data_IF_592972804065
#
_entry.id   IF_592972804065
#
_cell.length_a   1.000
_cell.length_b   1.000
_cell.length_c   1.000
_cell.angle_alpha   90.00
_cell.angle_beta   90.00
_cell.angle_gamma   90.00
#
_symmetry.space_group_name_H-M   'P 1'
#
loop_
_entity.id
_entity.type
_entity.pdbx_description
1 polymer ?
#
# COMPACT_ATOMS: atom_id res chain seq x y z
N UNK A 1 17.87 41.06 6.64
CA UNK A 1 16.62 41.63 5.79
C UNK A 1 16.58 40.26 4.90
N UNK A 2 15.48 39.08 5.80
CA UNK A 2 14.21 39.44 5.54
C UNK A 2 13.65 39.03 6.97
N UNK A 3 13.06 39.95 8.19
CA UNK A 3 12.38 39.91 9.21
C UNK A 3 10.95 40.61 9.10
N UNK A 4 9.76 40.39 8.54
CA UNK A 4 8.56 40.93 8.70
C UNK A 4 7.41 40.91 8.37
N UNK A 5 7.49 39.14 9.00
CA UNK A 5 6.01 38.72 8.97
C UNK A 5 5.40 37.95 10.45
N UNK A 6 5.74 38.60 11.47
CA UNK A 6 5.69 38.29 12.65
C UNK A 6 5.11 39.80 13.18
N UNK A 7 4.11 40.09 13.05
CA UNK A 7 3.74 41.56 13.57
C UNK A 7 1.83 41.61 12.68
N UNK A 8 0.96 42.30 13.60
CA UNK A 8 -0.86 42.05 13.55
C UNK A 8 -1.50 41.03 12.79
N UNK A 9 -1.38 40.30 14.00
CA UNK A 9 -2.87 39.25 14.47
C UNK A 9 -3.28 40.23 15.44
N UNK A 10 -4.49 41.12 15.79
CA UNK A 10 -5.54 41.57 16.28
C UNK A 10 -6.25 40.43 17.27
N UNK A 11 -6.17 40.66 18.53
CA UNK A 11 -6.66 39.98 19.22
C UNK A 11 -8.42 39.16 19.27
N UNK A 12 -8.72 38.39 19.83
CA UNK A 12 -10.15 37.69 19.95
C UNK A 12 -11.11 37.52 19.17
N UNK A 13 -11.01 35.99 18.57
CA UNK A 13 -11.89 34.80 18.27
C UNK A 13 -11.52 33.68 18.84
N UNK A 14 -11.62 33.59 20.22
CA UNK A 14 -12.23 31.96 20.44
C UNK A 14 -12.45 31.48 19.77
N UNK A 15 -11.84 30.34 18.96
CA UNK A 15 -12.89 29.07 18.71
C UNK A 15 -12.98 28.01 19.39
N UNK A 16 -14.65 28.33 19.60
CA UNK A 16 -15.23 26.52 20.68
C UNK A 16 -14.51 25.50 20.47
N UNK A 17 -14.33 25.00 21.70
CA UNK A 17 -13.32 23.88 21.09
C UNK A 17 -14.47 22.79 20.71
N UNK A 18 -14.36 22.65 19.74
CA UNK A 18 -15.27 21.55 18.68
C UNK A 18 -14.52 19.95 19.28
N UNK A 19 -15.75 19.69 20.19
CA UNK A 19 -15.66 18.44 20.80
C UNK A 19 -14.95 17.41 20.11
N UNK A 20 -13.75 17.40 20.41
CA UNK A 20 -13.10 16.12 19.01
C UNK A 20 -14.23 14.87 19.49
N UNK A 21 -14.29 14.16 18.87
CA UNK A 21 -15.43 13.33 18.42
C UNK A 21 -14.38 11.79 19.30
N UNK A 22 -15.14 11.17 19.34
CA UNK A 22 -14.22 9.80 20.18
C UNK A 22 -13.87 8.93 18.64
N UNK A 23 -12.57 9.16 19.13
CA UNK A 23 -11.69 7.61 18.72
C UNK A 23 -12.48 7.41 17.34
N UNK A 24 -11.80 7.98 15.99
CA UNK A 24 -11.95 7.69 14.97
C UNK A 24 -11.63 6.34 14.31
N UNK A 25 -12.28 5.18 14.43
CA UNK A 25 -12.36 3.91 14.27
C UNK A 25 -10.76 3.72 13.26
N UNK A 26 -10.01 3.61 13.29
CA UNK A 26 -8.46 3.59 12.04
C UNK A 26 -9.23 2.62 10.52
N UNK A 27 -8.63 3.55 9.68
CA UNK A 27 -9.01 3.17 8.40
C UNK A 27 -8.15 1.64 8.17
N UNK A 28 -8.59 0.78 7.73
CA UNK A 28 -8.53 -0.75 7.55
C UNK A 28 -7.66 -0.21 6.00
N UNK A 29 -6.43 -1.04 5.59
CA UNK A 29 -6.12 -1.23 4.41
C UNK A 29 -5.02 -2.31 4.15
N UNK A 30 -5.14 -3.11 3.54
CA UNK A 30 -4.51 -4.50 3.53
C UNK A 30 -2.57 -4.08 3.15
N UNK A 31 -2.25 -3.48 2.90
CA UNK A 31 -0.86 -3.14 2.70
C UNK A 31 -0.63 -2.06 1.23
N UNK A 32 0.65 -0.78 1.51
CA UNK A 32 0.77 -0.08 0.66
C UNK A 32 1.46 -0.44 -0.76
N UNK A 33 3.00 -1.24 0.32
CA UNK A 33 4.08 -1.57 -0.04
C UNK A 33 3.66 -2.65 -1.20
N UNK A 34 3.06 -3.46 -0.88
CA UNK A 34 2.32 -4.46 -1.89
C UNK A 34 1.71 -3.91 -3.26
N UNK A 35 0.58 -3.03 -2.63
CA UNK A 35 -0.33 -2.54 -3.81
C UNK A 35 0.52 -1.75 -4.51
N UNK A 36 1.60 -1.11 -4.76
CA UNK A 36 2.63 -0.32 -5.28
C UNK A 36 3.51 -1.41 -6.26
N UNK A 37 4.07 -2.12 -6.10
CA UNK A 37 4.65 -3.03 -6.71
C UNK A 37 3.33 -4.28 -7.27
N UNK A 38 2.42 -4.04 -7.35
CA UNK A 38 1.40 -5.22 -7.66
C UNK A 38 0.96 -4.38 -9.06
N UNK A 39 0.77 -2.83 -8.89
CA UNK A 39 0.49 -1.56 -9.90
C UNK A 39 1.38 -1.49 -10.40
N UNK A 40 2.82 -1.71 -10.43
CA UNK A 40 4.14 -1.59 -10.97
C UNK A 40 4.44 -2.36 -12.32
N UNK A 41 3.72 -3.81 -11.78
CA UNK A 41 4.01 -4.81 -12.15
C UNK A 41 3.21 -5.70 -13.30
N UNK A 42 2.38 -5.01 -13.10
CA UNK A 42 0.90 -5.20 -14.29
C UNK A 42 1.17 -3.84 -14.90
N UNK A 43 1.41 -2.41 -14.55
CA UNK A 43 1.56 -2.05 -15.63
C UNK A 43 2.78 -1.62 -16.72
N UNK A 44 3.67 -2.25 -17.10
CA UNK A 44 4.51 -2.08 -17.39
C UNK A 44 5.98 -2.34 -17.24
N UNK A 45 6.37 -1.80 -15.90
CA UNK A 45 7.34 -1.64 -15.22
C UNK A 45 8.35 -3.12 -15.03
N UNK A 46 7.81 -4.37 -15.51
CA UNK A 46 8.64 -5.52 -15.50
C UNK A 46 9.27 -5.00 -16.85
N UNK A 47 9.22 -4.46 -17.63
CA UNK A 47 9.63 -4.13 -19.16
C UNK A 47 10.39 -2.57 -18.99
N UNK A 48 10.59 -2.00 -18.01
CA UNK A 48 10.63 -0.87 -17.94
C UNK A 48 10.10 0.53 -18.24
N UNK A 49 8.90 0.15 -18.97
CA UNK A 49 8.11 1.23 -19.15
C UNK A 49 7.23 1.81 -18.53
N UNK A 50 8.01 2.91 -17.69
CA UNK A 50 7.82 4.26 -16.74
C UNK A 50 6.44 4.85 -17.22
N UNK A 51 5.86 5.27 -18.55
CA UNK A 51 5.59 5.88 -19.40
C UNK A 51 4.10 5.45 -19.56
N UNK A 52 3.72 4.01 -19.76
CA UNK A 52 2.44 3.21 -19.76
C UNK A 52 2.14 3.13 -18.00
N UNK A 53 3.36 2.98 -17.26
CA UNK A 53 2.84 2.99 -15.69
C UNK A 53 1.96 5.03 -15.37
N UNK A 54 2.96 5.84 -15.84
CA UNK A 54 1.68 7.22 -15.71
C UNK A 54 1.00 7.16 -15.81
N UNK A 55 0.52 6.91 -17.38
CA UNK A 55 -0.67 6.53 -17.52
C UNK A 55 -1.57 6.19 -17.10
N UNK A 56 -1.15 4.86 -16.36
CA UNK A 56 -2.28 4.07 -15.58
C UNK A 56 -2.19 4.44 -14.29
N UNK A 57 -1.51 5.81 -14.05
CA UNK A 57 -1.40 6.39 -12.19
C UNK A 57 -2.93 7.71 -12.93
N UNK A 58 -2.52 7.89 -13.76
CA UNK A 58 -3.47 9.36 -14.18
C UNK A 58 -4.86 8.82 -15.01
N UNK A 59 -5.00 7.77 -15.01
CA UNK A 59 -6.44 7.00 -15.18
C UNK A 59 -7.03 6.44 -14.02
N UNK A 60 -5.91 6.05 -12.94
CA UNK A 60 -6.69 5.49 -11.31
C UNK A 60 -7.03 7.00 -10.69
N UNK A 61 -5.72 7.86 -10.32
CA UNK A 61 -6.39 9.22 -10.01
C UNK A 61 -7.74 9.73 -10.60
N UNK A 62 -8.23 10.04 -11.91
CA UNK A 62 -9.37 10.40 -12.33
C UNK A 62 -10.53 9.42 -12.04
N UNK A 63 -10.43 7.91 -11.89
CA UNK A 63 -11.12 7.16 -11.42
C UNK A 63 -11.63 7.38 -10.13
N UNK A 64 -10.22 7.71 -9.02
CA UNK A 64 -10.49 7.87 -7.09
C UNK A 64 -11.00 9.50 -7.76
N UNK A 65 -10.62 10.76 -7.75
CA UNK A 65 -11.04 11.75 -7.67
C UNK A 65 -12.71 11.73 -7.74
N UNK A 66 -13.37 11.06 -9.11
CA UNK A 66 -14.43 11.42 -9.48
C UNK A 66 -14.98 10.57 -7.94
N UNK A 67 -14.77 9.28 -7.94
CA UNK A 67 -15.56 8.42 -6.97
C UNK A 67 -15.48 9.25 -5.50
N UNK A 68 -14.72 10.12 -5.23
CA UNK A 68 -14.54 10.95 -4.17
C UNK A 68 -15.16 12.06 -4.41
N UNK A 69 -15.62 12.14 -5.09
CA UNK A 69 -16.13 13.80 -5.55
C UNK A 69 -15.43 14.94 -5.66
N UNK A 70 -14.07 14.80 -5.16
CA UNK A 70 -12.55 15.43 -5.00
C UNK A 70 -12.50 16.05 -6.88
N UNK A 71 -13.13 16.39 -7.73
CA UNK A 71 -13.15 16.92 -9.28
C UNK A 71 -13.00 18.63 -8.75
N UNK A 72 -11.50 18.89 -10.04
CA UNK A 72 -11.21 20.60 -9.45
C UNK A 72 -12.31 21.34 -10.41
N UNK A 73 -13.33 21.19 -10.98
CA UNK A 73 -14.36 21.87 -12.16
C UNK A 73 -14.37 21.23 -13.30
N UNK A 74 -14.54 21.02 -13.84
CA UNK A 74 -14.84 21.33 -15.75
C UNK A 74 -14.52 22.97 -16.32
N UNK A 75 -14.49 24.08 -15.26
CA UNK A 75 -14.68 25.24 -15.73
C UNK A 75 -13.65 25.99 -15.55
N UNK A 76 -14.01 26.63 -14.38
CA UNK A 76 -12.90 27.09 -13.45
C UNK A 76 -12.28 26.13 -12.49
N UNK A 77 -11.08 26.36 -12.10
CA UNK A 77 -10.44 25.05 -11.40
C UNK A 77 -9.94 25.82 -9.82
N UNK A 78 -11.20 24.72 -8.85
CA UNK A 78 -10.93 24.98 -7.68
C UNK A 78 -10.40 23.71 -7.20
N UNK A 79 -9.35 24.60 -6.45
CA UNK A 79 -8.08 23.58 -5.68
C UNK A 79 -9.34 22.79 -4.51
N UNK A 80 -8.94 21.73 -4.66
CA UNK A 80 -9.79 20.83 -3.52
C UNK A 80 -8.43 20.08 -3.13
N UNK A 81 -7.91 20.37 -2.20
CA UNK A 81 -6.26 19.96 -1.01
C UNK A 81 -7.21 18.65 -0.18
N UNK A 82 -6.17 17.55 -0.56
CA UNK A 82 -6.27 16.43 0.45
C UNK A 82 -5.59 17.00 1.62
N UNK A 83 -6.22 17.16 2.57
CA UNK A 83 -5.89 17.46 3.84
C UNK A 83 -5.49 16.51 4.68
N UNK A 84 -4.24 16.41 5.41
CA UNK A 84 -4.50 14.67 6.08
C UNK A 84 -5.67 14.84 7.16
N UNK A 85 -5.89 15.80 7.52
CA UNK A 85 -7.65 15.93 8.48
C UNK A 85 -8.56 15.36 7.70
N UNK A 86 -8.61 15.29 6.21
CA UNK A 86 -9.45 15.09 5.89
C UNK A 86 -9.46 13.41 4.66
N UNK A 87 -8.18 12.81 5.28
CA UNK A 87 -8.15 11.15 5.26
C UNK A 87 -9.17 10.18 5.70
N UNK A 88 -10.12 10.16 5.57
CA UNK A 88 -11.07 9.32 6.11
C UNK A 88 -11.51 7.83 5.07
N UNK A 89 -10.77 7.39 4.73
CA UNK A 89 -11.26 6.06 3.65
C UNK A 89 -9.79 6.08 2.63
N UNK A 90 -9.39 4.70 2.63
CA UNK A 90 -8.75 3.99 2.00
C UNK A 90 -8.10 4.43 0.44
N UNK A 91 -9.58 5.23 -0.17
CA UNK A 91 -9.59 5.68 -1.49
C UNK A 91 -8.79 7.08 -1.14
N UNK A 92 -8.70 7.88 -0.20
CA UNK A 92 -7.63 8.90 -0.27
C UNK A 92 -6.63 8.87 0.07
N UNK A 93 -6.67 8.01 0.91
CA UNK A 93 -4.52 7.72 1.06
C UNK A 93 -4.78 7.23 -0.20
N UNK A 94 -5.00 6.27 -1.03
CA UNK A 94 -4.50 6.06 -2.41
C UNK A 94 -4.23 6.98 -3.64
N UNK A 95 -5.16 8.23 -3.56
CA UNK A 95 -5.09 9.53 -4.35
C UNK A 95 -3.74 10.18 -3.82
N UNK A 96 -3.11 9.94 -2.45
CA UNK A 96 -1.80 10.54 -2.15
C UNK A 96 -1.06 9.48 -2.66
N UNK A 97 -1.12 8.95 -2.32
CA UNK A 97 0.04 7.25 -3.18
C UNK A 97 0.06 7.19 -4.18
N UNK A 98 -0.98 7.39 -5.50
CA UNK A 98 -0.31 7.21 -6.60
C UNK A 98 -0.50 8.61 -7.42
N UNK A 99 -0.74 9.98 -6.11
CA UNK A 99 0.08 11.13 -6.95
C UNK A 99 1.33 10.98 -6.85
N UNK A 100 2.00 10.32 -5.82
CA UNK A 100 3.29 10.34 -5.44
C UNK A 100 3.99 9.52 -6.68
N UNK A 101 3.54 8.35 -6.86
CA UNK A 101 3.79 7.46 -8.01
C UNK A 101 3.59 8.17 -9.63
N UNK A 102 2.76 8.79 -9.74
CA UNK A 102 3.06 9.41 -11.29
C UNK A 102 3.65 10.88 -11.07
N UNK A 103 3.69 11.10 -10.35
CA UNK A 103 5.45 11.98 -10.00
C UNK A 103 6.49 11.30 -10.52
N UNK A 104 6.54 10.54 -9.62
CA UNK A 104 8.21 9.60 -9.59
C UNK A 104 8.01 8.89 -11.04
N UNK A 105 7.57 7.90 -11.64
CA UNK A 105 7.29 7.58 -12.76
C UNK A 105 7.18 8.40 -13.99
N UNK A 106 7.07 9.72 -13.93
CA UNK A 106 7.25 10.78 -14.51
C UNK A 106 8.46 11.28 -14.67
N UNK A 107 9.29 11.35 -13.52
CA UNK A 107 10.67 11.09 -13.56
C UNK A 107 11.61 10.49 -14.24
N UNK A 108 11.28 9.45 -13.51
CA UNK A 108 11.83 7.64 -14.28
C UNK A 108 11.93 7.45 -15.52
N UNK A 109 10.51 8.12 -16.66
CA UNK A 109 10.69 8.30 -17.67
C UNK A 109 11.64 9.21 -18.27
N UNK A 110 11.97 10.26 -18.04
CA UNK A 110 12.97 10.97 -18.11
C UNK A 110 14.07 10.75 -18.00
N UNK A 111 14.65 10.28 -16.72
CA UNK A 111 15.80 9.41 -16.30
C UNK A 111 16.09 8.15 -17.30
N UNK A 112 15.33 7.45 -17.79
CA UNK A 112 15.38 6.16 -18.51
C UNK A 112 15.31 6.69 -19.69
N UNK A 113 15.55 7.75 -20.42
CA UNK A 113 15.13 8.08 -21.71
C UNK A 113 16.78 8.12 -22.11
N UNK A 114 17.75 8.16 -21.20
CA UNK A 114 19.64 8.06 -21.08
C UNK A 114 20.01 9.38 -21.52
N UNK A 115 21.81 8.84 -22.00
CA UNK A 115 22.43 10.09 -21.90
C UNK A 115 22.20 11.42 -23.05
N UNK A 116 22.43 12.14 -23.01
CA UNK A 116 21.77 13.39 -23.79
C UNK A 116 20.55 14.66 -23.69
N UNK A 117 19.88 14.50 -22.00
CA UNK A 117 18.87 15.22 -21.29
C UNK A 117 19.84 16.31 -21.27
N UNK A 118 18.87 17.40 -21.89
CA UNK A 118 19.37 18.81 -21.53
C UNK A 118 18.87 19.56 -20.35
N UNK A 119 19.76 20.19 -20.17
CA UNK A 119 19.15 21.42 -18.63
C UNK A 119 18.06 21.08 -17.72
N UNK A 120 17.43 21.87 -19.47
CA UNK A 120 15.69 22.01 -18.70
C UNK A 120 14.97 20.96 -18.88
N UNK A 121 15.38 19.32 -19.35
CA UNK A 121 15.02 18.17 -19.25
C UNK A 121 14.99 17.85 -17.58
N UNK A 122 16.50 18.05 -17.46
CA UNK A 122 17.06 17.62 -16.18
C UNK A 122 16.70 18.35 -14.80
N UNK A 123 16.29 19.86 -14.78
CA UNK A 123 15.25 20.04 -14.37
C UNK A 123 14.10 19.89 -13.66
N UNK A 124 13.34 20.05 -15.01
CA UNK A 124 11.93 19.24 -15.11
C UNK A 124 11.96 17.95 -14.66
N UNK A 125 12.79 17.19 -14.77
CA UNK A 125 12.79 15.79 -13.78
C UNK A 125 13.44 16.01 -12.33
N UNK A 126 13.85 16.75 -12.17
CA UNK A 126 14.07 17.07 -10.48
C UNK A 126 12.86 17.80 -10.30
N UNK A 127 12.28 18.66 -10.33
CA UNK A 127 10.75 19.37 -10.03
C UNK A 127 9.84 18.18 -9.74
N UNK A 128 9.96 16.73 -10.74
CA UNK A 128 9.39 15.62 -10.91
C UNK A 128 9.51 14.92 -9.58
N UNK A 129 10.94 14.61 -8.99
CA UNK A 129 11.28 13.88 -8.04
C UNK A 129 10.98 14.92 -6.19
N UNK A 130 10.91 16.36 -6.88
CA UNK A 130 10.54 16.89 -5.82
C UNK A 130 9.02 16.66 -5.20
N UNK A 131 8.18 16.87 -6.18
CA UNK A 131 6.84 16.83 -6.51
C UNK A 131 6.25 15.53 -5.80
N UNK A 132 7.17 14.21 -5.77
CA UNK A 132 7.21 13.02 -5.31
C UNK A 132 7.24 12.82 -4.40
N UNK A 133 8.05 13.36 -3.84
CA UNK A 133 8.75 13.52 -2.01
C UNK A 133 7.67 14.60 -1.07
N UNK A 134 6.90 15.75 -1.91
CA UNK A 134 5.87 16.39 -1.53
C UNK A 134 4.62 15.55 -1.05
N UNK A 135 4.23 14.36 -2.38
CA UNK A 135 3.05 13.61 -2.14
C UNK A 135 3.33 12.64 -0.98
N UNK A 136 4.72 11.92 -1.08
CA UNK A 136 5.03 10.79 -0.07
C UNK A 136 5.18 11.23 1.17
N UNK A 137 5.41 12.39 1.75
CA UNK A 137 5.29 13.25 2.75
C UNK A 137 4.16 13.55 3.11
N UNK A 138 3.47 14.05 2.62
CA UNK A 138 1.54 13.93 2.87
C UNK A 138 1.05 12.69 3.04
N UNK A 139 1.48 12.04 2.54
CA UNK A 139 1.13 10.50 2.91
C UNK A 139 1.51 9.95 4.33
N UNK A 140 2.43 10.09 4.35
CA UNK A 140 3.21 9.54 5.63
C UNK A 140 2.33 10.38 6.92
N UNK A 141 2.34 11.59 6.87
CA UNK A 141 1.86 12.26 7.79
C UNK A 141 0.06 11.88 8.08
N UNK A 142 -0.67 12.09 6.49
CA UNK A 142 -1.77 11.48 6.64
C UNK A 142 -2.05 9.82 7.55
N UNK A 143 -1.09 9.52 7.26
CA UNK A 143 -1.34 7.59 7.63
C UNK A 143 -0.69 7.90 9.23
N UNK A 144 0.18 8.47 9.45
CA UNK A 144 0.37 8.61 11.34
C UNK A 144 -0.77 8.81 11.82
N UNK A 145 -1.62 9.63 11.65
CA UNK A 145 -2.90 10.67 12.06
C UNK A 145 -4.15 10.03 12.11
N UNK A 146 -4.76 8.56 11.66
CA UNK A 146 -5.48 8.20 10.87
C UNK A 146 -5.54 7.06 10.45
N UNK A 147 -4.57 6.37 10.32
CA UNK A 147 -4.76 5.17 10.03
C UNK A 147 -4.13 3.97 10.63
N UNK A 148 -4.10 2.19 10.23
CA UNK A 148 -3.36 1.59 11.25
C UNK A 148 -1.68 1.92 11.35
N UNK A 149 -1.63 1.59 12.80
CA UNK A 149 0.20 1.79 12.74
C UNK A 149 0.82 1.16 12.15
N UNK A 150 0.88 -0.31 11.38
CA UNK A 150 1.57 -1.09 10.30
C UNK A 150 1.41 0.38 8.98
N UNK A 151 0.16 0.25 8.48
CA UNK A 151 0.12 1.39 7.28
C UNK A 151 1.14 2.72 7.41
N UNK A 152 1.00 3.35 8.58
CA UNK A 152 2.30 4.53 9.12
C UNK A 152 3.48 4.12 8.38
N UNK A 153 4.00 3.02 9.23
CA UNK A 153 5.18 2.36 9.07
C UNK A 153 5.27 2.19 7.44
N UNK A 154 4.70 1.38 6.88
CA UNK A 154 4.94 1.23 5.10
C UNK A 154 4.97 2.58 4.54
N UNK A 155 4.04 3.39 4.68
CA UNK A 155 3.92 4.72 4.50
C UNK A 155 5.30 5.88 4.52
N UNK A 156 5.99 5.28 5.53
CA UNK A 156 7.18 6.21 6.07
C UNK A 156 8.60 5.86 5.82
N UNK A 157 8.54 4.46 5.23
CA UNK A 157 8.71 3.48 4.97
C UNK A 157 9.22 4.26 3.32
N UNK A 158 8.13 4.10 2.36
CA UNK A 158 7.87 4.33 1.35
C UNK A 158 8.33 5.83 1.13
N UNK A 159 7.91 6.94 1.78
CA UNK A 159 8.01 8.28 2.41
C UNK A 159 9.94 8.66 2.22
N UNK A 160 10.63 8.12 2.64
CA UNK A 160 11.90 8.02 3.11
C UNK A 160 12.85 7.26 2.23
N UNK A 161 12.51 6.48 1.52
CA UNK A 161 12.94 5.50 0.21
C UNK A 161 12.40 6.90 -1.39
N UNK A 162 11.34 7.16 -1.22
CA UNK A 162 11.61 8.29 -2.25
C UNK A 162 12.44 9.55 -2.12
N UNK A 163 12.54 10.11 -0.90
CA UNK A 163 13.21 11.49 -0.17
C UNK A 163 14.89 10.72 -0.65
N UNK A 164 15.39 9.73 -0.21
CA UNK A 164 16.89 9.29 -0.61
C UNK A 164 16.78 9.11 -1.90
N UNK A 165 15.82 8.95 -2.70
CA UNK A 165 16.39 8.94 -4.14
C UNK A 165 15.85 10.03 -4.77
N UNK A 166 15.53 11.26 -4.42
CA UNK A 166 15.43 12.34 -5.20
C UNK A 166 16.69 13.10 -4.29
N UNK A 167 16.98 12.68 -3.36
CA UNK A 167 18.63 13.45 -3.29
C UNK A 167 19.69 12.87 -3.88
N UNK A 168 19.67 11.86 -4.28
CA UNK A 168 20.93 10.98 -5.24
C UNK A 168 20.67 11.98 -6.36
N UNK A 169 19.11 11.96 -6.59
CA UNK A 169 19.56 12.78 -8.27
C UNK A 169 19.67 14.50 -8.84
N UNK A 170 19.45 14.82 -7.18
CA UNK A 170 19.87 16.10 -6.77
C UNK A 170 21.59 16.29 -6.99
N UNK A 171 21.94 15.08 -6.23
CA UNK A 171 23.84 15.04 -5.83
C UNK A 171 23.90 16.52 -4.82
N UNK A 172 23.40 17.28 -4.28
CA UNK A 172 23.97 18.23 -3.47
C UNK A 172 24.14 17.60 -1.87
N UNK A 173 22.90 17.11 -1.34
CA UNK A 173 22.84 16.43 -0.16
C UNK A 173 23.25 14.62 -0.16
N UNK A 174 24.52 14.17 -0.13
CA UNK A 174 24.74 12.76 -0.27
C UNK A 174 24.47 12.17 1.58
N UNK A 175 25.03 12.83 2.37
CA UNK A 175 24.57 12.79 3.93
C UNK A 175 23.04 12.60 3.66
N UNK A 176 22.09 13.33 3.95
CA UNK A 176 20.61 13.48 4.00
C UNK A 176 20.12 12.51 3.42
N UNK A 177 20.51 11.95 2.03
CA UNK A 177 20.04 10.89 0.97
C UNK A 177 20.38 9.22 1.65
N UNK A 178 21.93 9.39 2.33
CA UNK A 178 21.73 8.14 3.11
C UNK A 178 21.26 7.73 4.47
N UNK A 179 20.87 9.12 5.49
CA UNK A 179 19.98 8.83 6.64
C UNK A 179 18.52 8.73 6.22
N UNK A 180 17.82 9.32 4.75
CA UNK A 180 16.47 8.59 4.43
C UNK A 180 16.56 7.16 3.94
N UNK A 181 17.70 6.95 3.53
CA UNK A 181 17.67 5.67 2.92
C UNK A 181 18.18 4.41 4.14
N UNK A 182 18.68 4.89 5.12
CA UNK A 182 19.03 4.09 6.23
C UNK A 182 17.43 4.31 7.40
N UNK A 183 16.72 4.92 7.16
CA UNK A 183 15.62 5.02 7.72
C UNK A 183 14.79 4.18 6.94
N UNK A 184 14.38 4.48 5.65
CA UNK A 184 13.87 3.14 5.06
C UNK A 184 13.95 1.62 5.48
N UNK A 185 15.61 2.00 5.22
CA UNK A 185 16.39 -0.17 5.28
C UNK A 185 15.74 -0.14 7.13
N UNK A 186 15.74 0.59 8.02
CA UNK A 186 15.50 0.19 9.30
C UNK A 186 14.22 -0.51 9.60
N UNK A 187 13.29 0.67 8.66
CA UNK A 187 11.67 0.18 8.78
C UNK A 187 11.03 -0.73 8.17
N UNK A 188 11.84 -1.15 6.89
CA UNK A 188 11.31 -2.42 6.14
C UNK A 188 11.85 -3.54 6.85
N UNK A 189 12.93 -3.71 7.67
CA UNK A 189 13.62 -4.55 8.74
C UNK A 189 13.11 -4.82 9.65
N UNK A 190 12.03 -3.75 10.77
CA UNK A 190 11.19 -4.05 11.46
C UNK A 190 9.90 -4.88 10.82
N UNK A 191 9.51 -4.65 9.69
CA UNK A 191 8.37 -5.08 9.00
C UNK A 191 8.78 -6.67 8.72
N UNK A 192 10.06 -7.03 7.88
CA UNK A 192 10.22 -8.58 8.21
C UNK A 192 10.69 -9.22 9.20
N UNK A 193 10.85 -8.46 10.55
CA UNK A 193 11.06 -9.42 11.80
C UNK A 193 9.25 -9.48 12.37
N UNK A 194 8.90 -8.44 12.43
CA UNK A 194 7.48 -8.67 12.21
C UNK A 194 6.97 -9.69 11.93
N UNK A 195 7.66 -10.53 11.05
CA UNK A 195 6.65 -12.03 10.36
C UNK A 195 5.59 -11.30 10.08
N UNK A 196 5.21 -10.26 9.41
CA UNK A 196 3.90 -10.25 8.56
C UNK A 196 3.82 -11.87 6.86
N UNK A 197 3.08 -11.98 6.59
CA UNK A 197 3.36 -13.22 5.31
C UNK A 197 2.89 -12.26 4.43
N UNK A 198 1.86 -11.63 4.21
CA UNK A 198 1.99 -10.85 2.59
C UNK A 198 3.15 -10.24 2.27
N UNK A 199 3.65 -9.13 3.05
CA UNK A 199 4.45 -8.26 2.60
C UNK A 199 6.02 -8.79 2.91
N UNK A 200 6.02 -10.13 3.26
CA UNK A 200 7.54 -10.30 3.48
C UNK A 200 8.11 -10.37 2.17
N UNK A 201 7.89 -10.79 0.91
CA UNK A 201 8.30 -10.84 -0.04
C UNK A 201 8.91 -9.91 -0.76
N UNK A 202 7.58 -8.38 -0.72
CA UNK A 202 7.70 -7.29 -1.37
C UNK A 202 8.97 -6.33 -0.70
N UNK A 203 9.04 -6.67 1.03
CA UNK A 203 9.83 -5.67 1.74
C UNK A 203 11.09 -6.12 1.72
N UNK A 204 11.67 -7.65 1.01
CA UNK A 204 12.76 -8.20 1.00
C UNK A 204 13.20 -7.56 -0.64
N UNK A 205 12.12 -7.32 -1.63
CA UNK A 205 12.92 -6.63 -2.80
C UNK A 205 13.36 -5.40 -2.29
N UNK A 206 12.64 -4.45 -1.77
CA UNK A 206 13.09 -3.19 -1.88
C UNK A 206 14.03 -2.88 -0.71
N UNK A 207 14.55 -4.05 -0.36
CA UNK A 207 15.88 -3.85 0.60
C UNK A 207 16.81 -4.28 -0.15
N UNK A 208 16.71 -4.98 -1.37
CA UNK A 208 17.60 -5.12 -2.37
C UNK A 208 17.70 -4.28 -3.40
N UNK A 209 16.69 -3.47 -3.42
CA UNK A 209 17.32 -2.27 -4.03
C UNK A 209 17.60 -1.18 -3.40
N UNK A 210 17.53 -1.29 -1.97
CA UNK A 210 18.36 -0.14 -1.08
C UNK A 210 19.81 0.05 -1.06
N UNK A 211 20.03 -1.63 -0.84
CA UNK A 211 21.68 -1.98 -0.76
C UNK A 211 22.49 -1.23 -1.57
N UNK A 212 22.61 -1.28 -3.42
CA UNK A 212 23.51 -0.77 -4.24
C UNK A 212 23.35 0.96 -3.82
N UNK A 213 22.31 1.44 -3.40
CA UNK A 213 22.01 3.15 -2.98
C UNK A 213 22.57 3.07 -2.00
N UNK A 214 22.49 2.62 -1.29
CA UNK A 214 23.31 2.93 0.26
C UNK A 214 24.61 3.25 0.46
N UNK A 215 25.34 1.61 -0.58
CA UNK A 215 26.72 2.01 -0.99
C UNK A 215 27.29 2.97 -1.70
N UNK A 216 26.51 3.01 -2.87
CA UNK A 216 26.56 4.51 -3.51
C UNK A 216 27.24 5.86 -2.85
N UNK A 217 26.22 6.07 -2.08
CA UNK A 217 25.67 7.58 -1.20
C UNK A 217 27.28 7.33 -0.24
N UNK A 218 27.65 5.96 0.57
CA UNK A 218 29.02 6.14 1.47
C UNK A 218 29.89 6.37 0.50
N UNK A 219 30.37 5.81 -0.93
CA UNK A 219 31.37 5.85 -1.58
C UNK A 219 31.17 7.56 -2.12
N UNK A 220 30.21 8.07 -2.18
CA UNK A 220 30.46 9.47 -2.77
C UNK A 220 30.71 10.13 -1.84
N UNK A 221 30.42 10.21 -0.20
CA UNK A 221 30.72 10.93 0.77
C UNK A 221 32.57 10.37 1.41
N UNK A 222 32.74 9.16 0.87
CA UNK A 222 34.20 9.17 1.19
C UNK A 222 35.00 9.61 0.03
N UNK A 223 34.21 9.76 -1.08
CA UNK A 223 35.26 10.33 -2.32
C UNK A 223 35.36 11.71 -2.01
N UNK A 224 34.38 12.18 -1.13
CA UNK A 224 34.05 13.77 -0.85
C UNK A 224 34.74 14.25 0.33
N UNK A 225 36.32 13.08 0.68
CA UNK A 225 36.97 13.73 1.82
C UNK A 225 36.11 13.59 3.14
N UNK A 226 34.78 13.29 3.32
CA UNK A 226 34.03 13.12 4.37
C UNK A 226 34.73 12.05 5.43
N UNK A 227 35.89 11.54 5.39
CA UNK A 227 36.64 10.58 6.25
C UNK A 227 36.37 11.09 7.64
N UNK A 228 35.28 10.48 8.59
CA UNK A 228 35.38 10.60 10.05
C UNK A 228 34.36 10.69 10.62
N UNK A 229 32.95 10.55 9.58
CA UNK A 229 31.72 10.50 10.48
C UNK A 229 31.12 8.60 9.63
N UNK A 230 31.56 7.92 10.81
CA UNK A 230 30.79 6.74 10.71
C UNK A 230 29.37 7.12 10.50
N UNK A 231 28.27 8.05 10.42
CA UNK A 231 27.02 8.67 10.83
C UNK A 231 26.44 7.57 11.37
N UNK A 232 26.49 7.44 12.55
CA UNK A 232 26.15 6.77 13.45
C UNK A 232 24.59 6.23 12.97
N UNK A 233 24.63 5.03 12.49
CA UNK A 233 22.71 4.65 12.23
C UNK A 233 22.38 4.25 13.45
N UNK A 234 23.24 4.24 14.53
CA UNK A 234 22.47 4.26 16.00
C UNK A 234 21.99 5.39 16.30
N UNK A 235 22.22 6.50 16.40
CA UNK A 235 21.60 7.74 16.72
C UNK A 235 19.98 7.81 15.64
N UNK A 236 19.78 7.96 14.59
CA UNK A 236 19.17 7.66 13.78
C UNK A 236 18.07 6.30 13.54
N UNK A 237 19.10 5.36 14.15
CA UNK A 237 17.87 4.06 14.74
C UNK A 237 17.53 4.27 15.72
N UNK A 238 17.70 4.55 16.93
CA UNK A 238 17.51 5.33 18.13
C UNK A 238 16.05 6.00 18.11
N UNK A 239 15.76 7.27 17.16
CA UNK A 239 14.74 7.74 17.01
C UNK A 239 13.56 7.13 16.08
N UNK A 240 13.91 6.12 15.19
CA UNK A 240 13.45 5.38 14.63
C UNK A 240 12.34 3.89 15.45
N UNK A 241 13.24 3.26 16.19
CA UNK A 241 13.09 1.96 17.03
C UNK A 241 12.04 3.00 18.01
N UNK A 242 12.40 4.02 18.66
CA UNK A 242 10.75 5.09 19.46
C UNK A 242 10.14 4.96 18.70
N UNK A 243 9.91 5.52 17.39
CA UNK A 243 8.50 5.50 16.82
C UNK A 243 8.54 4.18 16.43
N UNK A 244 9.35 3.16 16.02
CA UNK A 244 8.40 2.10 15.68
C UNK A 244 8.18 0.91 16.81
N UNK A 245 8.58 1.65 18.06
CA UNK A 245 8.08 1.00 18.98
C UNK A 245 7.02 1.02 19.93
N UNK A 246 7.01 2.81 19.81
CA UNK A 246 5.39 3.64 19.49
C UNK A 246 4.03 2.70 18.93
N UNK A 247 4.49 3.21 17.36
CA UNK A 247 3.57 2.45 16.64
C UNK A 247 3.07 0.94 17.22
N UNK A 248 3.98 -0.31 17.49
CA UNK A 248 3.81 -1.58 17.69
C UNK A 248 3.18 -1.49 18.80
N UNK A 249 3.14 -0.57 19.55
CA UNK A 249 2.85 -0.59 21.41
C UNK A 249 0.90 -0.03 21.15
N UNK A 250 1.12 0.89 20.29
CA UNK A 250 -0.36 1.23 19.94
C UNK A 250 -0.83 -0.24 18.87
N UNK A 251 -0.39 -0.74 18.13
CA UNK A 251 -0.79 -1.28 17.37
C UNK A 251 -1.47 -2.85 18.68
N UNK A 252 -0.50 -3.34 19.77
CA UNK A 252 -1.37 -3.93 20.51
C UNK A 252 -1.92 -3.88 21.51
N UNK A 253 -2.26 -2.61 21.89
CA UNK A 253 -2.79 -2.17 22.57
C UNK A 253 -4.04 -1.99 21.76
N UNK A 254 -4.36 -1.31 20.47
CA UNK A 254 -5.91 -1.49 19.66
C UNK A 254 -6.05 -3.23 19.71
N UNK A 255 -4.79 -4.44 18.86
CA UNK A 255 -5.77 -5.18 18.93
C UNK A 255 -5.65 -6.32 20.39
N UNK A 256 -5.07 -5.90 21.56
CA UNK A 256 -6.08 -6.18 23.16
C UNK A 256 -7.53 -5.87 23.17
N UNK A 257 -7.52 -4.50 23.02
CA UNK A 257 -9.00 -4.19 23.16
C UNK A 257 -9.83 -4.18 22.04
N UNK A 258 -9.22 -4.44 20.67
CA UNK A 258 -10.60 -5.20 19.89
C UNK A 258 -11.02 -6.79 20.16
N UNK A 259 -9.79 -7.71 20.63
CA UNK A 259 -10.00 -9.07 21.28
C UNK A 259 -11.06 -9.01 22.08
N UNK A 260 -10.51 -8.07 23.40
CA UNK A 260 -11.99 -7.87 24.35
C UNK A 260 -13.00 -7.57 23.86
N UNK A 261 -13.08 -6.95 22.65
CA UNK A 261 -14.82 -6.65 22.64
C UNK A 261 -14.96 -7.27 20.89
N UNK A 262 -14.38 -8.25 20.16
CA UNK A 262 -14.60 -9.10 19.77
C UNK A 262 -15.70 -9.90 19.67
N UNK A 263 -16.60 -10.60 18.66
CA UNK A 263 -17.67 -11.28 18.92
C UNK A 263 -17.33 -12.89 18.60
N UNK A 264 -17.77 -13.98 19.57
CA UNK A 264 -16.80 -14.79 19.42
C UNK A 264 -17.83 -15.82 18.21
N UNK A 265 -17.17 -16.51 17.46
CA UNK A 265 -17.80 -17.83 16.80
C UNK A 265 -18.23 -19.23 17.48
N UNK A 266 -18.75 -19.59 17.33
CA UNK A 266 -18.66 -21.18 18.36
C UNK A 266 -18.85 -22.26 16.85
N UNK A 267 -18.03 -23.03 16.95
CA UNK A 267 -18.48 -24.32 15.81
C UNK A 267 -17.60 -25.85 16.34
N UNK A 268 -19.38 -26.44 16.26
CA UNK A 268 -18.99 -27.43 17.53
C UNK A 268 -18.66 -27.55 18.22
N UNK A 269 -19.13 -26.83 19.22
CA UNK A 269 -18.98 -26.65 20.69
C UNK A 269 -17.76 -25.95 21.13
N UNK A 270 -16.92 -25.68 20.36
CA UNK A 270 -15.41 -24.84 20.61
C UNK A 270 -15.78 -23.44 20.10
N UNK A 271 -15.51 -22.67 20.93
CA UNK A 271 -15.63 -21.03 20.89
C UNK A 271 -13.88 -20.56 20.41
N UNK A 272 -14.27 -19.88 18.83
CA UNK A 272 -13.19 -19.06 18.26
C UNK A 272 -13.16 -17.18 18.11
N UNK A 273 -11.90 -16.21 18.70
CA UNK A 273 -12.43 -15.20 18.68
C UNK A 273 -12.44 -14.93 16.93
N UNK A 274 -13.41 -14.09 16.50
CA UNK A 274 -13.49 -13.35 15.15
C UNK A 274 -12.64 -12.12 15.85
N UNK A 275 -11.81 -11.65 14.77
CA UNK A 275 -10.65 -10.84 14.75
C UNK A 275 -10.97 -10.07 13.70
N UNK A 276 -11.71 -10.90 12.73
CA UNK A 276 -11.85 -9.98 11.38
C UNK A 276 -13.24 -9.93 10.96
N UNK A 277 -13.76 -8.53 10.77
CA UNK A 277 -14.95 -7.66 10.55
C UNK A 277 -16.24 -8.39 9.41
N UNK A 278 -15.32 -8.98 7.93
CA UNK A 278 -15.52 -9.52 7.25
C UNK A 278 -16.36 -10.87 7.06
N UNK A 279 -15.48 -11.37 8.05
CA UNK A 279 -16.38 -12.65 8.45
C UNK A 279 -17.15 -12.67 9.81
N UNK A 280 -17.86 -11.50 9.98
CA UNK A 280 -18.90 -11.31 11.05
C UNK A 280 -19.95 -11.36 10.69
N UNK A 281 -20.71 -11.12 9.17
CA UNK A 281 -21.52 -11.29 8.28
C UNK A 281 -22.20 -12.60 8.70
N UNK A 282 -22.71 -13.27 10.15
CA UNK A 282 -23.84 -14.42 10.36
C UNK A 282 -24.42 -14.19 8.60
N UNK A 283 -24.16 -15.12 7.95
CA UNK A 283 -25.48 -15.69 6.85
C UNK A 283 -26.67 -16.01 7.78
N UNK A 284 -27.70 -14.99 7.22
CA UNK A 284 -28.94 -15.16 7.88
C UNK A 284 -29.13 -16.24 6.72
N UNK A 285 -28.70 -17.80 7.32
CA UNK A 285 -29.46 -18.90 6.92
C UNK A 285 -31.38 -18.86 7.11
N UNK A 286 -31.70 -18.48 5.86
CA UNK A 286 -33.45 -18.22 5.60
C UNK A 286 -33.53 -19.84 5.75
N UNK A 287 -34.63 -20.20 7.04
CA UNK A 287 -35.09 -21.50 8.29
C UNK A 287 -36.00 -22.09 6.88
N UNK A 288 -35.64 -21.61 5.38
CA UNK A 288 -36.89 -22.41 3.93
C UNK A 288 -35.86 -23.38 3.54
N UNK A 289 -34.57 -23.80 3.39
CA UNK A 289 -33.54 -24.30 2.51
C UNK A 289 -32.93 -25.15 3.29
N UNK A 290 -33.45 -26.07 4.88
CA UNK A 290 -32.63 -27.09 5.25
C UNK A 290 -32.59 -28.35 4.61
N UNK A 291 -31.49 -28.87 3.69
CA UNK A 291 -31.99 -30.57 3.32
C UNK A 291 -32.38 -31.08 4.36
N UNK A 292 -33.32 -31.89 4.23
CA UNK A 292 -33.57 -32.76 4.66
C UNK A 292 -32.68 -34.26 4.87
N UNK A 293 -31.39 -34.05 5.95
CA UNK A 293 -30.73 -35.21 5.71
C UNK A 293 -31.60 -36.09 6.38
N UNK A 294 -32.33 -37.55 6.13
CA UNK A 294 -32.58 -38.51 6.50
C UNK A 294 -31.73 -39.27 7.53
N UNK A 295 -32.07 -39.99 8.31
CA UNK A 295 -31.17 -40.20 9.21
C UNK A 295 -30.88 -41.99 8.73
N UNK A 296 -29.56 -41.89 7.99
CA UNK A 296 -29.41 -43.38 7.93
C UNK A 296 -28.62 -43.93 9.28
N UNK A 297 -29.92 -44.91 9.35
CA UNK A 297 -29.24 -46.23 10.14
C UNK A 297 -28.41 -46.72 10.15
N UNK A 298 -27.25 -46.58 11.04
CA UNK A 298 -26.00 -47.35 10.48
C UNK A 298 -26.26 -48.84 11.01
N UNK A 299 -26.19 -49.93 10.17
CA UNK A 299 -25.30 -51.15 10.50
C UNK A 299 -24.22 -51.51 11.01
N UNK A 300 -24.29 -52.83 12.17
CA UNK A 300 -23.26 -53.01 13.11
C UNK A 300 -21.66 -53.64 11.91
N UNK A 301 -20.86 -53.65 12.34
CA UNK A 301 -19.31 -54.29 12.35
C UNK A 301 -19.44 -55.50 12.30
N UNK A 302 -18.39 -55.96 11.15
CA UNK A 302 -17.92 -57.59 10.46
C UNK A 302 -17.30 -57.34 9.17
N UNK A 303 -15.79 -57.48 9.37
CA UNK A 303 -14.70 -57.58 8.32
C UNK A 303 -14.55 -58.98 8.43
N UNK A 304 -13.62 -60.05 7.48
CA UNK A 304 -13.91 -59.62 5.92
C UNK A 304 -13.90 -60.89 4.86
N UNK A 305 -14.09 -60.53 3.77
CA UNK A 305 -13.42 -61.45 2.75
C UNK A 305 -13.47 -61.09 1.38
N UNK A 306 -12.29 -61.28 0.56
CA UNK A 306 -11.59 -61.24 -0.83
C UNK A 306 -12.18 -62.03 -1.96
N UNK A 307 -13.19 -61.53 -2.55
CA UNK A 307 -12.92 -62.31 -4.08
C UNK A 307 -12.79 -61.16 -5.15
N UNK A 308 -12.01 -61.38 -6.58
CA UNK A 308 -11.96 -60.56 -7.63
C UNK A 308 -12.60 -61.46 -8.62
N UNK A 309 -13.51 -59.95 -9.86
CA UNK A 309 -14.10 -60.82 -10.61
C UNK A 309 -14.55 -59.63 -11.45
N UNK A 310 -13.74 -60.22 -12.80
CA UNK A 310 -13.92 -59.11 -13.99
C UNK A 310 -15.51 -58.85 -14.10
N UNK A 311 -15.76 -58.06 -15.86
CA UNK A 311 -16.43 -58.02 -16.69
C UNK A 311 -18.10 -57.76 -16.45
N UNK A 312 -18.59 -56.67 -17.31
CA UNK A 312 -18.51 -55.86 -18.57
C UNK A 312 -19.40 -55.15 -18.99
N UNK A 313 -18.85 -53.80 -19.14
CA UNK A 313 -19.96 -52.75 -19.66
C UNK A 313 -20.69 -53.34 -21.15
N UNK A 314 -21.36 -52.52 -21.31
CA UNK A 314 -22.40 -52.29 -22.83
C UNK A 314 -22.79 -51.03 -23.32
N UNK A 315 -22.10 -50.64 -24.26
CA UNK A 315 -22.63 -50.18 -25.52
C UNK A 315 -23.91 -49.22 -25.33
N UNK A 316 -23.29 -47.55 -25.85
CA UNK A 316 -24.17 -47.07 -26.81
C UNK A 316 -25.88 -46.76 -27.75
N UNK A 317 -26.15 -45.57 -27.29
CA UNK A 317 -27.07 -44.91 -28.82
C UNK A 317 -27.09 -43.29 -27.98
N UNK A 318 -27.43 -42.21 -28.53
CA UNK A 318 -27.01 -41.47 -30.40
C UNK A 318 -26.85 -40.46 -30.56
N UNK A 319 -26.16 -40.05 -31.20
CA UNK A 319 -26.04 -38.61 -32.25
C UNK A 319 -27.41 -37.66 -32.54
N UNK A 320 -27.54 -36.77 -32.20
CA UNK A 320 -27.94 -35.77 -33.09
C UNK A 320 -27.50 -34.70 -33.53
N UNK A 321 -26.61 -34.53 -34.42
CA UNK A 321 -26.59 -33.56 -35.22
C UNK A 321 -27.59 -32.89 -36.28
N UNK A 322 -27.88 -31.67 -35.98
CA UNK A 322 -28.54 -31.38 -37.53
C UNK A 322 -27.89 -30.01 -37.72
N UNK A 323 -27.34 -29.12 -39.15
CA UNK A 323 -26.80 -28.79 -39.29
C UNK A 323 -27.41 -27.73 -40.73
N UNK A 324 -26.59 -26.19 -40.23
CA UNK A 324 -26.83 -25.97 -42.03
C UNK A 324 -27.67 -24.96 -42.22
N UNK A 325 -27.94 -23.59 -42.20
CA UNK A 325 -28.01 -22.84 -43.64
C UNK A 325 -27.55 -21.56 -42.87
N UNK A 326 -26.67 -20.41 -43.45
CA UNK A 326 -26.55 -20.25 -44.77
C UNK A 326 -26.96 -19.54 -45.38
N UNK A 327 -26.22 -18.05 -45.86
CA UNK A 327 -26.42 -16.64 -46.14
C UNK A 327 -25.41 -15.64 -45.66
N UNK A 328 -24.41 -15.54 -46.76
CA UNK A 328 -23.69 -14.47 -47.30
C UNK A 328 -24.11 -13.17 -48.43
N UNK A 329 -23.92 -12.10 -47.43
CA UNK A 329 -23.95 -11.53 -49.07
C UNK A 329 -23.71 -9.70 -48.42
N UNK A 330 -22.52 -9.56 -49.08
CA UNK A 330 -21.92 -8.28 -49.10
C UNK A 330 -23.26 -7.24 -49.91
N UNK A 331 -22.99 -5.60 -49.67
CA UNK A 331 -22.96 -5.03 -50.12
C UNK A 331 -21.87 -3.45 -49.48
#
# INVERSE_FOLDING_TARGET
KILWRISEMDPEVTPEPQKDDENPSRVHMSSLLLFVRQSQAEHGLKHNDYTRYRHHCTRQLRKLYSGLGLQHGRGRYVKKDISPDHCFSDRHLHVLLISAERAWSTAMALKHRGQGMSSGERHYMLMRFRKAELWSRKLADAALRRYEPKIALEAEAYSSWITGNFLIETGKDMRGSLVSLLRAKAVLEELVRSRNMENLGVCKQYLEELHPKIRFCRYEMERAGNQGDQTDGDDLGSDLKALVTELQAQGEGEVRSRASSGAVFDWRGMSFPIVHEKVGARPQLCGSCLPRFDAAVLPPTGEPEHICGRRRLPKRQGLCIRGRRGGVAEV
#
